data_IF_002315648257
#
_entry.id   IF_002315648257
#
_cell.length_a   1.000
_cell.length_b   1.000
_cell.length_c   1.000
_cell.angle_alpha   90.00
_cell.angle_beta   90.00
_cell.angle_gamma   90.00
#
_symmetry.space_group_name_H-M   'P 1'
#
loop_
_entity.id
_entity.type
_entity.pdbx_description
1 polymer ?
#
# COMPACT_ATOMS: atom_id res chain seq x y z
N UNK A 1 -1.51 7.29 13.63
CA UNK A 1 -2.69 7.21 13.64
C UNK A 1 -2.94 6.37 12.24
N UNK A 2 -3.74 5.86 12.23
CA UNK A 2 -3.98 4.88 11.25
C UNK A 2 -4.98 5.72 9.84
N UNK A 3 -4.39 5.25 8.60
CA UNK A 3 -4.91 5.60 7.27
C UNK A 3 -5.26 4.70 6.80
N UNK A 4 -5.54 3.24 7.10
CA UNK A 4 -6.03 2.06 6.44
C UNK A 4 -7.98 2.58 6.55
N UNK A 5 -8.06 1.87 5.00
CA UNK A 5 -9.41 2.09 4.45
C UNK A 5 -10.23 1.17 5.03
N UNK A 6 -9.92 -0.08 5.66
CA UNK A 6 -10.80 -1.15 5.98
C UNK A 6 -11.12 -1.40 7.10
N UNK A 7 -12.24 -2.15 8.05
CA UNK A 7 -11.81 -2.42 9.24
C UNK A 7 -12.70 -4.30 9.09
N UNK A 8 -11.82 -4.80 9.42
CA UNK A 8 -10.71 -4.79 10.25
C UNK A 8 -9.47 -4.10 9.29
N UNK A 9 -8.89 -3.64 9.77
CA UNK A 9 -7.75 -2.90 8.89
C UNK A 9 -7.18 -4.46 7.61
N UNK A 10 -7.16 -4.06 6.24
CA UNK A 10 -6.34 -4.97 5.78
C UNK A 10 -4.74 -4.35 5.15
N UNK A 11 -3.92 -5.34 5.54
CA UNK A 11 -2.37 -4.62 4.55
C UNK A 11 -1.96 -6.43 3.95
N UNK A 12 -0.45 -6.22 3.07
CA UNK A 12 -0.39 -6.97 2.07
C UNK A 12 1.27 -7.32 2.60
N UNK A 13 2.12 -8.01 2.28
CA UNK A 13 3.26 -8.60 2.84
C UNK A 13 4.18 -7.65 1.55
N UNK A 14 3.99 -6.51 1.85
CA UNK A 14 4.76 -5.73 0.69
C UNK A 14 5.71 -4.88 1.85
N UNK A 15 6.94 -4.48 1.25
CA UNK A 15 8.01 -4.06 1.91
C UNK A 15 8.42 -2.57 1.16
N UNK A 16 8.01 -1.52 1.99
CA UNK A 16 8.09 -0.15 0.68
C UNK A 16 9.62 0.28 1.16
N UNK A 17 10.54 -0.23 2.34
CA UNK A 17 11.53 0.28 2.21
C UNK A 17 12.69 -0.50 0.92
N UNK A 18 13.92 -0.06 0.54
CA UNK A 18 14.21 -0.88 -0.57
C UNK A 18 13.62 -1.01 -1.87
N UNK A 19 12.51 -0.08 -1.97
CA UNK A 19 11.79 0.00 -3.49
C UNK A 19 12.42 1.05 -4.05
N UNK A 20 12.54 1.19 -5.25
CA UNK A 20 12.42 2.14 -6.01
C UNK A 20 11.70 3.05 -5.59
N UNK A 21 11.83 4.50 -5.26
CA UNK A 21 11.35 5.78 -4.65
C UNK A 21 9.92 5.92 -6.19
N UNK A 22 10.23 5.16 -7.27
CA UNK A 22 9.40 6.22 -8.34
C UNK A 22 7.88 5.53 -7.96
N UNK A 23 7.10 6.50 -7.80
CA UNK A 23 5.44 6.44 -7.37
C UNK A 23 4.88 5.60 -8.30
N UNK A 24 4.84 5.26 -9.55
CA UNK A 24 4.55 4.14 -10.51
C UNK A 24 5.04 3.14 -10.04
N UNK A 25 6.06 2.79 -9.91
CA UNK A 25 6.97 1.39 -9.10
C UNK A 25 6.29 1.18 -8.13
N UNK A 26 6.37 1.80 -6.90
CA UNK A 26 5.67 1.62 -5.75
C UNK A 26 4.00 1.05 -5.50
N UNK A 27 3.45 1.93 -6.55
CA UNK A 27 1.61 1.70 -6.63
C UNK A 27 2.21 0.07 -7.35
N UNK A 28 2.70 0.33 -8.43
CA UNK A 28 3.03 -0.92 -9.34
C UNK A 28 2.99 -2.40 -7.90
N UNK A 29 3.96 -2.15 -7.62
CA UNK A 29 4.67 -3.09 -6.70
C UNK A 29 3.21 -3.91 -5.82
N UNK A 30 2.71 -2.49 -5.40
CA UNK A 30 2.02 -2.78 -4.06
C UNK A 30 0.45 -3.98 -4.60
N UNK A 31 0.35 -2.98 -6.35
CA UNK A 31 -1.19 -3.60 -6.55
C UNK A 31 -0.81 -4.87 -6.66
N UNK A 32 0.15 -5.36 -7.60
CA UNK A 32 0.46 -7.07 -7.85
C UNK A 32 0.52 -7.78 -6.83
N UNK A 33 1.19 -7.44 -5.43
CA UNK A 33 1.07 -7.86 -4.15
C UNK A 33 -0.04 -8.31 -3.78
N UNK A 34 -0.93 -7.18 -3.93
CA UNK A 34 -2.02 -7.09 -3.53
C UNK A 34 -2.89 -8.31 -3.85
N UNK A 35 -2.88 -8.17 -5.35
CA UNK A 35 -3.76 -9.32 -6.21
C UNK A 35 -3.34 -10.69 -5.60
N UNK A 36 -2.01 -10.29 -5.90
CA UNK A 36 -1.43 -12.39 -5.43
C UNK A 36 -1.89 -12.82 -4.09
N UNK A 37 -2.50 -11.95 -2.96
CA UNK A 37 -3.02 -12.18 -1.94
C UNK A 37 -4.13 -12.40 -1.75
N UNK A 38 -5.01 -11.97 -3.38
CA UNK A 38 -6.16 -12.50 -3.17
C UNK A 38 -7.28 -11.18 -2.79
N UNK A 39 -6.65 -9.93 -2.75
CA UNK A 39 -7.48 -9.10 -2.81
C UNK A 39 -8.72 -8.96 -3.94
N UNK A 40 -9.62 -7.73 -4.00
CA UNK A 40 -10.38 -7.75 -5.14
C UNK A 40 -10.06 -6.77 -5.86
N UNK A 41 -10.28 -6.73 -6.78
CA UNK A 41 -10.12 -5.07 -8.05
C UNK A 41 -10.88 -4.47 -7.17
N UNK A 42 -12.03 -4.26 -6.43
CA UNK A 42 -12.50 -2.65 -5.62
C UNK A 42 -11.70 -2.69 -4.73
N UNK A 43 -11.20 -3.47 -3.83
CA UNK A 43 -10.29 -2.84 -2.12
C UNK A 43 -9.04 -2.49 -2.95
N UNK A 44 -8.45 -3.37 -4.14
CA UNK A 44 -7.20 -2.45 -4.62
C UNK A 44 -7.55 -1.16 -5.02
N UNK A 45 -8.31 -0.79 -5.68
CA UNK A 45 -8.62 0.47 -6.11
C UNK A 45 -9.08 1.06 -5.20
N UNK A 46 -9.66 1.13 -4.37
CA UNK A 46 -9.89 2.36 -3.20
C UNK A 46 -8.37 2.37 -2.46
N UNK A 47 -7.32 1.36 -2.61
CA UNK A 47 -6.45 2.31 -2.16
C UNK A 47 -5.05 2.76 -2.57
N UNK A 48 -5.42 2.51 -4.15
CA UNK A 48 -5.01 3.21 -5.29
C UNK A 48 -5.17 4.83 -5.59
N UNK A 49 -6.69 4.91 -5.57
CA UNK A 49 -7.62 6.00 -5.80
C UNK A 49 -7.23 6.96 -4.49
N UNK A 50 -6.93 6.67 -3.18
CA UNK A 50 -6.70 7.15 -1.93
C UNK A 50 -5.46 7.58 -2.07
N UNK A 51 -4.21 6.83 -2.42
CA UNK A 51 -2.92 6.58 -2.75
C UNK A 51 -2.50 8.12 -3.84
N UNK A 52 -3.14 8.25 -4.85
CA UNK A 52 -2.98 9.21 -5.69
C UNK A 52 -3.84 10.53 -5.39
N UNK A 53 -4.60 10.79 -4.37
CA UNK A 53 -5.86 11.47 -4.48
C UNK A 53 -4.64 13.05 -3.66
N UNK A 54 -3.56 12.73 -3.50
CA UNK A 54 -2.52 13.75 -3.14
C UNK A 54 -1.16 13.98 -3.40
N UNK A 55 -0.02 14.14 -2.66
CA UNK A 55 1.11 14.51 -3.02
C UNK A 55 1.94 13.21 -2.67
N UNK A 56 3.13 13.13 -3.01
CA UNK A 56 3.99 11.95 -2.59
C UNK A 56 3.61 11.11 -1.43
N UNK A 57 3.77 12.42 -0.44
CA UNK A 57 3.98 12.07 0.87
C UNK A 57 2.62 11.39 1.20
N UNK A 58 1.37 12.00 0.28
CA UNK A 58 -0.07 10.51 0.61
C UNK A 58 0.40 9.74 0.27
N UNK A 59 1.05 9.64 -1.05
CA UNK A 59 1.09 8.62 -1.77
C UNK A 59 1.64 7.18 -0.61
N UNK A 60 2.83 7.45 0.02
CA UNK A 60 3.54 7.16 0.67
C UNK A 60 2.86 6.47 2.06
N UNK A 61 2.15 7.30 2.95
CA UNK A 61 1.51 7.30 3.84
C UNK A 61 0.56 5.98 3.40
N UNK A 62 -0.35 6.30 2.89
CA UNK A 62 -1.76 5.12 1.82
C UNK A 62 -0.60 4.28 1.75
N UNK A 63 -0.16 3.92 1.26
CA UNK A 63 0.62 2.80 0.67
C UNK A 63 1.43 1.76 2.11
N UNK A 64 1.78 2.83 3.29
CA UNK A 64 2.67 2.04 4.55
C UNK A 64 1.34 2.04 5.12
N UNK A 65 0.08 2.38 5.31
CA UNK A 65 -0.87 1.99 5.92
C UNK A 65 -1.62 0.80 5.46
N UNK A 66 -1.41 0.36 4.50
CA UNK A 66 -1.55 -1.07 4.06
C UNK A 66 -0.55 -1.56 3.65
N UNK A 67 0.43 -1.61 4.19
CA UNK A 67 1.51 -2.34 4.20
C UNK A 67 1.95 -3.63 5.06
N UNK A 68 2.01 -4.62 5.58
CA UNK A 68 2.66 -5.53 6.94
C UNK A 68 4.13 -5.42 7.00
N UNK A 69 4.34 -3.99 7.29
CA UNK A 69 5.91 -3.47 7.30
C UNK A 69 5.92 -4.05 9.27
N UNK A 70 6.96 -5.00 9.80
CA UNK A 70 7.14 -5.53 11.06
C UNK A 70 8.74 -4.51 10.97
N UNK A 71 8.74 -3.63 11.59
CA UNK A 71 9.82 -2.79 12.37
C UNK A 71 11.12 -3.77 12.88
N UNK A 72 10.44 -5.20 13.35
CA UNK A 72 11.24 -5.72 13.49
C UNK A 72 12.05 -6.56 12.56
N UNK A 73 11.99 -6.95 11.27
CA UNK A 73 12.11 -7.27 10.43
C UNK A 73 13.89 -7.14 9.87
N UNK A 74 14.28 -5.88 10.75
CA UNK A 74 16.04 -5.79 10.02
C UNK A 74 16.64 -6.68 10.51
#
# INVERSE_FOLDING_TARGET
MDDNLFTPAKTINFNLIGQDGNAFVLLGGWRRQARREGWSNEDINKVVDKSTSGDYNNLLSTLSAHCNMDPEDY
#
